data_IF_992817551978
#
_entry.id   IF_992817551978
#
_cell.length_a   1.000
_cell.length_b   1.000
_cell.length_c   1.000
_cell.angle_alpha   90.00
_cell.angle_beta   90.00
_cell.angle_gamma   90.00
#
_symmetry.space_group_name_H-M   'P 1'
#
loop_
_entity.id
_entity.type
_entity.pdbx_description
1 polymer ?
#
# COMPACT_ATOMS: atom_id res chain seq x y z
N UNK A 1 6.03 -11.22 3.86
CA UNK A 1 5.79 -12.03 5.39
C UNK A 1 7.28 -12.79 5.38
N UNK A 2 8.07 -12.50 6.06
CA UNK A 2 9.54 -12.89 6.39
C UNK A 2 10.59 -12.46 6.53
N UNK A 3 11.04 -10.81 6.88
CA UNK A 3 12.44 -10.11 7.06
C UNK A 3 12.19 -9.91 8.33
N UNK A 4 11.58 -10.14 9.48
CA UNK A 4 11.50 -9.68 11.07
C UNK A 4 12.48 -10.75 11.76
N UNK A 5 12.50 -12.01 11.42
CA UNK A 5 13.60 -13.03 11.90
C UNK A 5 15.21 -12.60 11.77
N UNK A 6 15.38 -12.02 11.11
CA UNK A 6 16.86 -12.26 10.72
C UNK A 6 17.71 -10.77 11.44
N UNK A 7 16.98 -9.92 11.79
CA UNK A 7 17.87 -9.07 12.87
C UNK A 7 17.68 -9.52 13.99
N UNK A 8 16.69 -10.07 15.23
CA UNK A 8 17.35 -10.08 16.37
C UNK A 8 18.29 -11.49 16.65
N UNK A 9 18.50 -12.24 15.06
CA UNK A 9 19.64 -12.73 15.30
C UNK A 9 20.94 -12.45 14.41
N UNK A 10 21.14 -11.09 13.92
CA UNK A 10 22.10 -9.91 14.00
C UNK A 10 22.95 -9.82 15.20
N UNK A 11 21.32 -9.36 15.58
CA UNK A 11 22.10 -8.76 17.08
C UNK A 11 22.99 -9.71 18.21
N UNK A 12 22.26 -11.18 17.89
CA UNK A 12 23.19 -11.98 18.95
C UNK A 12 24.22 -12.20 18.46
N UNK A 13 24.44 -12.62 17.19
CA UNK A 13 25.83 -12.46 16.57
C UNK A 13 26.76 -11.44 16.90
N UNK A 14 26.48 -10.29 17.02
CA UNK A 14 27.30 -9.24 17.90
C UNK A 14 27.25 -9.22 19.10
N UNK A 15 26.64 -9.41 19.34
CA UNK A 15 27.07 -9.73 21.30
C UNK A 15 27.32 -10.51 22.19
N UNK A 16 26.96 -11.63 21.39
CA UNK A 16 27.81 -13.12 22.17
C UNK A 16 29.28 -13.09 22.07
N UNK A 17 30.09 -12.44 21.11
CA UNK A 17 31.37 -12.31 21.49
C UNK A 17 32.02 -11.62 22.19
N UNK A 18 31.35 -10.21 22.63
CA UNK A 18 31.71 -9.46 23.10
C UNK A 18 31.35 -9.96 24.89
N UNK A 19 30.40 -10.89 24.93
CA UNK A 19 30.00 -11.70 26.35
C UNK A 19 31.12 -12.60 27.09
N UNK A 20 31.75 -12.83 25.83
CA UNK A 20 32.38 -14.11 26.09
C UNK A 20 33.83 -13.74 26.01
N UNK A 21 34.46 -12.68 25.92
CA UNK A 21 35.50 -11.93 25.94
C UNK A 21 35.52 -11.11 27.40
N UNK A 22 34.45 -10.92 27.77
CA UNK A 22 34.56 -10.13 29.03
C UNK A 22 34.31 -11.54 30.40
N UNK A 23 34.08 -12.79 30.13
CA UNK A 23 34.42 -13.67 31.07
C UNK A 23 35.39 -13.95 30.74
N UNK A 24 36.09 -14.38 29.80
CA UNK A 24 37.68 -14.63 29.95
C UNK A 24 38.80 -13.80 30.35
N UNK A 25 37.88 -12.03 30.98
CA UNK A 25 38.86 -11.49 31.72
C UNK A 25 39.05 -11.29 32.94
N UNK A 26 38.08 -12.45 33.59
CA UNK A 26 38.02 -12.51 34.91
C UNK A 26 38.29 -11.29 36.07
N UNK A 27 38.06 -10.05 35.50
CA UNK A 27 37.18 -8.72 36.12
C UNK A 27 36.32 -8.79 36.10
N UNK A 28 35.62 -8.45 37.77
CA UNK A 28 33.98 -8.30 37.83
C UNK A 28 33.41 -7.43 37.53
N UNK A 29 34.09 -5.77 37.61
CA UNK A 29 33.76 -4.41 36.69
C UNK A 29 33.98 -4.59 35.14
N UNK A 30 34.43 -5.33 34.26
CA UNK A 30 34.69 -5.63 33.03
C UNK A 30 33.05 -6.09 33.06
N UNK A 31 32.47 -7.55 34.11
CA UNK A 31 31.68 -8.49 33.51
C UNK A 31 30.29 -7.58 33.96
N UNK A 32 30.47 -6.79 34.73
CA UNK A 32 29.39 -5.73 34.95
C UNK A 32 28.75 -4.67 34.23
N UNK A 33 29.67 -4.12 33.54
CA UNK A 33 29.98 -3.15 32.58
C UNK A 33 29.13 -3.56 30.93
N UNK A 34 29.71 -4.94 31.03
CA UNK A 34 29.07 -5.64 29.83
C UNK A 34 27.71 -6.34 29.76
N UNK A 35 27.33 -6.79 30.82
CA UNK A 35 26.15 -7.11 31.59
C UNK A 35 25.11 -6.06 31.25
N UNK A 36 25.51 -4.63 31.57
CA UNK A 36 25.07 -3.45 31.82
C UNK A 36 24.39 -3.14 30.19
N UNK A 37 25.61 -2.95 29.39
CA UNK A 37 25.33 -2.63 27.68
C UNK A 37 24.47 -3.70 27.09
N UNK A 38 24.59 -5.16 27.33
CA UNK A 38 23.76 -6.20 26.76
C UNK A 38 21.95 -5.90 27.51
N UNK A 39 21.87 -5.61 28.64
CA UNK A 39 20.49 -5.50 29.00
C UNK A 39 20.00 -4.00 28.56
N UNK A 40 21.23 -3.34 28.36
CA UNK A 40 20.49 -2.00 27.53
C UNK A 40 20.06 -1.74 26.46
N UNK A 41 20.69 -2.83 25.62
CA UNK A 41 20.67 -3.67 23.94
C UNK A 41 19.41 -3.84 24.06
N UNK A 42 19.49 -5.23 24.56
CA UNK A 42 17.97 -5.72 24.81
C UNK A 42 16.79 -4.59 25.21
N UNK A 43 16.93 -3.89 25.87
CA UNK A 43 15.12 -3.20 26.44
C UNK A 43 15.19 -2.25 25.13
N UNK A 44 16.26 -1.53 24.53
CA UNK A 44 16.04 -1.03 23.60
C UNK A 44 15.41 -1.67 22.91
N UNK A 45 15.55 -2.47 22.31
CA UNK A 45 15.39 -3.86 21.07
C UNK A 45 13.78 -4.02 21.10
N UNK A 46 13.21 -4.54 22.46
CA UNK A 46 12.30 -4.73 23.02
C UNK A 46 11.31 -3.87 22.59
N UNK A 47 12.04 -2.64 23.01
CA UNK A 47 10.60 -0.93 23.37
C UNK A 47 10.89 -0.98 21.69
N UNK A 48 12.12 -0.95 20.50
CA UNK A 48 11.75 -0.68 19.58
C UNK A 48 10.27 -1.69 18.11
N UNK A 49 10.83 -3.27 19.10
CA UNK A 49 9.56 -4.26 18.59
C UNK A 49 8.40 -3.76 19.16
N UNK A 50 7.96 -3.10 20.40
CA UNK A 50 6.53 -2.77 20.70
C UNK A 50 6.31 -1.74 19.96
N UNK A 51 7.10 -0.43 19.89
CA UNK A 51 6.67 0.53 18.80
C UNK A 51 6.39 -0.15 17.32
N UNK A 52 6.92 -1.05 16.84
CA UNK A 52 6.70 -1.60 15.42
C UNK A 52 5.55 -2.33 15.56
N UNK A 53 4.86 -2.97 16.45
CA UNK A 53 3.66 -3.71 16.88
C UNK A 53 2.78 -2.55 17.32
N UNK A 54 3.17 -1.89 17.53
CA UNK A 54 1.77 -0.59 17.96
C UNK A 54 1.62 0.51 16.99
N UNK A 55 2.26 0.96 16.14
CA UNK A 55 2.49 1.39 15.02
C UNK A 55 1.54 0.34 13.84
N UNK A 56 1.92 -0.52 13.52
CA UNK A 56 1.52 -1.25 12.92
C UNK A 56 -0.28 -1.77 13.53
N UNK A 57 -0.26 -1.99 14.36
CA UNK A 57 -1.96 -2.37 14.40
C UNK A 57 -2.69 -0.83 14.27
N UNK A 58 -2.31 0.12 14.80
CA UNK A 58 -2.74 1.63 14.58
C UNK A 58 -2.80 1.87 12.95
N UNK A 59 -2.07 1.85 12.40
CA UNK A 59 -2.43 1.46 10.84
C UNK A 59 -2.88 0.45 10.16
N UNK A 60 -3.74 -0.52 10.67
CA UNK A 60 -4.49 -1.65 10.39
C UNK A 60 -5.81 -0.97 10.92
N UNK A 61 -5.90 -0.52 12.04
CA UNK A 61 -7.45 -0.31 12.58
C UNK A 61 -7.59 0.72 11.65
N UNK A 62 -6.84 2.42 11.49
CA UNK A 62 -7.32 3.13 10.92
C UNK A 62 -7.40 2.90 9.53
N UNK A 63 -6.75 1.99 8.85
CA UNK A 63 -7.48 1.70 7.80
C UNK A 63 -8.82 0.82 7.51
N UNK A 64 -8.84 -0.19 8.21
CA UNK A 64 -10.85 -0.74 8.40
C UNK A 64 -11.56 0.54 8.68
N UNK A 65 -11.23 1.85 9.77
CA UNK A 65 -11.86 2.40 9.61
C UNK A 65 -12.21 3.72 8.50
N UNK A 66 -11.44 3.78 7.86
CA UNK A 66 -10.89 4.52 6.49
C UNK A 66 -11.66 3.98 5.86
N UNK A 67 -11.76 3.08 5.46
CA UNK A 67 -12.32 1.55 4.35
C UNK A 67 -13.72 1.53 4.73
N UNK A 68 -13.89 1.38 5.85
CA UNK A 68 -15.53 1.08 6.24
C UNK A 68 -16.30 2.62 5.62
N UNK A 69 -15.77 3.84 5.96
CA UNK A 69 -16.08 4.92 5.88
C UNK A 69 -16.26 5.18 4.20
N UNK A 70 -15.70 4.93 3.75
CA UNK A 70 -15.44 4.74 1.76
C UNK A 70 -15.91 3.99 1.22
N UNK A 71 -16.68 2.70 2.30
CA UNK A 71 -17.16 1.53 1.43
C UNK A 71 -18.60 2.05 1.85
N UNK A 72 -19.11 2.85 3.03
CA UNK A 72 -20.28 3.01 2.90
C UNK A 72 -21.12 4.50 1.58
N UNK A 73 -19.68 5.53 1.79
CA UNK A 73 -19.77 5.95 0.64
C UNK A 73 -20.25 5.75 -0.45
N UNK A 74 -19.60 4.74 -1.37
CA UNK A 74 -19.46 4.26 -2.11
C UNK A 74 -20.52 3.46 -2.54
N UNK A 75 -21.92 3.01 -1.14
CA UNK A 75 -22.91 2.78 -1.43
C UNK A 75 -24.11 3.49 -1.61
N UNK A 76 -23.53 4.84 -1.46
CA UNK A 76 -24.69 6.16 -1.44
C UNK A 76 -24.59 6.65 -2.98
N UNK A 77 -23.59 6.23 -3.82
CA UNK A 77 -23.47 6.74 -5.36
C UNK A 77 -24.18 5.78 -6.52
N UNK A 78 -25.15 5.54 -5.94
CA UNK A 78 -25.91 4.56 -7.03
C UNK A 78 -27.05 5.43 -8.43
N UNK A 79 -26.53 6.37 -7.69
CA UNK A 79 -27.08 7.99 -8.98
C UNK A 79 -25.97 8.15 -9.61
N UNK A 80 -25.26 7.91 -10.76
CA UNK A 80 -24.83 8.78 -11.90
C UNK A 80 -25.31 8.47 -13.19
N UNK A 81 -26.32 9.21 -13.72
CA UNK A 81 -26.88 9.53 -14.79
C UNK A 81 -25.90 9.60 -16.17
N UNK A 82 -24.27 9.35 -16.30
CA UNK A 82 -23.25 9.38 -16.62
C UNK A 82 -22.14 7.84 -16.94
N UNK A 83 -22.58 7.08 -16.52
CA UNK A 83 -21.90 5.96 -16.62
C UNK A 83 -21.48 5.30 -18.00
N UNK A 84 -20.02 5.84 -18.69
CA UNK A 84 -19.51 5.27 -19.82
C UNK A 84 -19.94 3.93 -19.97
N UNK A 85 -20.39 3.25 -21.23
CA UNK A 85 -20.40 1.93 -21.09
C UNK A 85 -19.68 1.04 -21.00
N UNK A 86 -17.79 1.58 -20.81
CA UNK A 86 -16.77 1.24 -20.82
C UNK A 86 -16.64 0.81 -19.46
N UNK A 87 -16.98 1.81 -18.60
CA UNK A 87 -17.21 1.44 -17.09
C UNK A 87 -18.18 0.52 -16.52
N UNK A 88 -18.81 0.16 -16.90
CA UNK A 88 -20.16 -0.86 -17.05
C UNK A 88 -19.82 -1.65 -17.01
N UNK A 89 -19.02 -1.92 -18.21
CA UNK A 89 -18.48 -3.22 -18.62
C UNK A 89 -17.47 -3.71 -17.68
N UNK A 90 -16.39 -2.63 -16.83
CA UNK A 90 -15.44 -3.12 -16.40
C UNK A 90 -16.26 -3.23 -14.87
N UNK A 91 -16.88 -3.08 -14.90
CA UNK A 91 -17.80 -2.81 -13.01
C UNK A 91 -18.48 -4.04 -12.79
N UNK A 92 -19.35 -4.99 -14.29
CA UNK A 92 -20.08 -6.04 -13.90
C UNK A 92 -18.65 -7.30 -14.25
N UNK A 93 -17.55 -7.32 -15.28
CA UNK A 93 -16.66 -8.13 -15.20
C UNK A 93 -16.10 -7.76 -13.53
N UNK A 94 -15.70 -6.89 -13.04
CA UNK A 94 -15.44 -6.82 -11.56
C UNK A 94 -16.06 -7.55 -10.61
N UNK A 95 -17.37 -7.53 -10.82
CA UNK A 95 -18.51 -7.89 -10.01
C UNK A 95 -18.62 -9.28 -9.75
N UNK A 96 -18.74 -10.09 -11.05
CA UNK A 96 -19.08 -11.52 -11.53
C UNK A 96 -17.79 -12.08 -10.84
N UNK A 97 -16.95 -11.58 -10.46
CA UNK A 97 -15.15 -12.12 -10.03
C UNK A 97 -15.37 -11.62 -8.69
N UNK A 98 -16.42 -10.84 -7.71
CA UNK A 98 -16.14 -10.59 -6.82
C UNK A 98 -15.00 -10.09 -6.23
N UNK A 99 -14.42 -9.38 -7.21
CA UNK A 99 -13.25 -8.28 -6.59
C UNK A 99 -13.72 -6.69 -6.54
N UNK A 100 -13.66 -6.11 -4.66
CA UNK A 100 -14.36 -5.39 -4.53
C UNK A 100 -13.44 -3.93 -5.04
N UNK A 101 -14.21 -3.05 -5.37
CA UNK A 101 -13.59 -1.70 -5.67
C UNK A 101 -14.31 -0.49 -5.58
N UNK A 102 -13.98 0.77 -5.46
CA UNK A 102 -14.63 1.60 -5.42
C UNK A 102 -14.88 2.66 -6.60
N UNK A 103 -15.74 3.37 -6.61
CA UNK A 103 -16.01 3.93 -8.18
C UNK A 103 -15.78 5.59 -7.90
N UNK A 104 -15.19 6.42 -8.19
CA UNK A 104 -15.78 7.72 -8.55
C UNK A 104 -14.62 8.47 -7.16
N UNK A 105 -13.41 7.36 -7.42
CA UNK A 105 -12.37 7.75 -5.67
C UNK A 105 -12.20 8.91 -5.50
N UNK A 106 -12.35 10.04 -4.75
CA UNK A 106 -11.25 11.29 -4.42
C UNK A 106 -9.96 11.26 -3.87
N UNK A 107 -8.79 11.04 -4.21
CA UNK A 107 -7.80 11.54 -3.42
C UNK A 107 -7.41 12.75 -3.39
N UNK A 108 -7.78 13.59 -2.54
CA UNK A 108 -8.03 15.43 -2.69
C UNK A 108 -8.85 15.56 -3.93
N UNK A 109 -7.80 16.41 -4.30
CA UNK A 109 -8.88 17.00 -5.83
C UNK A 109 -9.27 16.21 -7.67
N UNK A 110 -8.60 15.09 -7.16
CA UNK A 110 -8.19 13.86 -7.92
C UNK A 110 -9.38 13.00 -8.24
N UNK A 111 -9.68 13.11 -9.27
CA UNK A 111 -10.95 12.01 -9.18
C UNK A 111 -10.16 10.57 -10.05
N UNK A 112 -11.10 9.56 -9.67
CA UNK A 112 -10.08 8.04 -10.15
C UNK A 112 -11.32 7.47 -10.64
N UNK A 113 -11.79 6.74 -11.71
CA UNK A 113 -13.14 6.40 -11.96
C UNK A 113 -13.19 4.85 -11.40
N UNK A 114 -12.43 3.73 -11.26
CA UNK A 114 -12.03 2.61 -10.38
C UNK A 114 -11.09 2.97 -9.45
N UNK A 115 -11.31 2.75 -8.16
CA UNK A 115 -10.07 2.80 -7.11
C UNK A 115 -10.25 1.44 -6.75
N UNK A 116 -8.61 1.09 -6.03
CA UNK A 116 -8.59 -0.19 -5.22
C UNK A 116 -7.15 0.19 -3.94
N UNK A 117 -8.47 0.99 -2.91
CA UNK A 117 -7.31 1.77 -2.07
C UNK A 117 -6.25 0.56 -1.12
N UNK A 118 -6.57 -0.84 -1.23
CA UNK A 118 -5.95 -1.59 -0.40
C UNK A 118 -4.62 -2.36 -0.88
N UNK A 119 -4.48 -1.97 -2.28
CA UNK A 119 -3.87 -2.01 -3.35
C UNK A 119 -2.96 -0.44 -3.45
N UNK A 120 -3.47 0.89 -3.37
CA UNK A 120 -2.98 1.76 -4.14
C UNK A 120 -2.95 1.57 -5.23
N UNK A 121 -4.29 1.25 -5.86
CA UNK A 121 -4.13 1.12 -7.23
C UNK A 121 -5.55 2.12 -7.92
N UNK A 122 -5.41 2.87 -8.86
CA UNK A 122 -6.11 3.72 -9.58
C UNK A 122 -6.32 3.00 -10.84
N UNK A 123 -7.63 3.34 -11.31
CA UNK A 123 -8.11 2.53 -12.49
C UNK A 123 -8.54 3.46 -13.30
N UNK A 124 -8.12 4.00 -14.39
CA UNK A 124 -8.87 4.80 -15.45
C UNK A 124 -9.44 4.20 -16.33
N UNK A 125 -10.84 4.26 -17.37
CA UNK A 125 -11.09 3.83 -18.60
C UNK A 125 -11.25 5.30 -19.39
N UNK A 126 -10.21 5.28 -20.54
CA UNK A 126 -9.73 6.00 -21.28
C UNK A 126 -10.64 5.71 -22.80
N UNK A 127 -11.60 6.35 -22.77
CA UNK A 127 -12.41 6.00 -24.13
C UNK A 127 -11.72 6.78 -25.66
N UNK A 128 -11.11 7.90 -25.24
CA UNK A 128 -10.39 8.45 -26.94
C UNK A 128 -8.86 9.43 -26.12
N UNK A 129 -8.12 8.98 -26.59
CA UNK A 129 -6.56 9.66 -26.69
C UNK A 129 -6.23 10.93 -27.68
N UNK A 130 -7.12 10.57 -28.43
CA UNK A 130 -7.03 10.84 -29.68
C UNK A 130 -6.72 12.24 -30.13
N UNK A 131 -7.40 13.23 -29.65
CA UNK A 131 -7.10 14.88 -29.79
C UNK A 131 -6.78 15.67 -28.28
N UNK A 132 -6.10 15.20 -27.91
CA UNK A 132 -5.55 15.67 -26.24
C UNK A 132 -4.36 16.69 -27.04
N UNK A 133 -4.97 18.25 -26.27
CA UNK A 133 -4.12 19.28 -26.47
C UNK A 133 -2.53 19.38 -25.56
N UNK A 134 -1.46 20.38 -26.01
CA UNK A 134 -0.51 20.06 -25.13
C UNK A 134 -0.90 20.45 -23.73
N UNK A 135 -2.14 21.16 -23.34
CA UNK A 135 -2.36 21.30 -21.67
C UNK A 135 -3.21 20.23 -21.50
N UNK A 136 -3.87 19.92 -21.83
CA UNK A 136 -4.48 18.64 -21.34
C UNK A 136 -3.81 17.42 -21.16
N UNK A 137 -2.35 17.21 -21.79
CA UNK A 137 -1.50 16.45 -21.63
C UNK A 137 -0.22 16.66 -20.21
N UNK A 138 -0.07 18.29 -20.04
CA UNK A 138 0.05 18.87 -18.96
C UNK A 138 -0.15 18.65 -17.75
N UNK A 139 -1.29 18.78 -17.78
CA UNK A 139 -2.87 18.46 -16.60
C UNK A 139 -2.52 16.94 -16.07
N UNK A 140 -2.99 16.42 -17.22
CA UNK A 140 -2.75 14.36 -16.62
C UNK A 140 -1.34 14.23 -16.17
N UNK A 141 -0.54 15.03 -16.17
CA UNK A 141 1.11 14.49 -16.00
C UNK A 141 1.18 15.16 -14.68
N UNK A 142 0.72 16.12 -14.09
CA UNK A 142 0.38 16.47 -12.84
C UNK A 142 -0.73 15.25 -12.02
N UNK A 143 -1.66 15.27 -12.74
CA UNK A 143 -2.43 14.40 -11.92
C UNK A 143 -1.62 12.95 -11.67
N UNK A 144 -1.11 12.19 -12.52
CA UNK A 144 -0.51 11.05 -12.29
C UNK A 144 0.99 11.28 -11.44
N UNK A 145 1.19 12.27 -11.54
CA UNK A 145 2.49 12.75 -10.38
C UNK A 145 2.29 12.70 -9.51
N UNK A 146 0.89 13.35 -8.62
CA UNK A 146 0.28 13.54 -7.12
C UNK A 146 -0.43 12.14 -7.22
N UNK A 147 -0.91 11.24 -7.70
CA UNK A 147 -1.43 10.33 -7.52
C UNK A 147 0.04 9.27 -7.01
N UNK A 148 0.85 9.24 -7.81
CA UNK A 148 2.09 8.59 -7.64
C UNK A 148 3.01 9.35 -6.48
N UNK A 149 2.81 10.11 -5.75
CA UNK A 149 3.03 10.85 -5.05
C UNK A 149 2.89 10.74 -3.40
N UNK A 150 1.22 10.54 -3.80
CA UNK A 150 0.35 9.63 -2.84
C UNK A 150 0.69 8.24 -2.70
N UNK A 151 2.17 7.33 -3.72
CA UNK A 151 1.59 6.05 -3.74
C UNK A 151 0.80 5.51 -4.38
N UNK A 152 0.10 5.96 -4.95
CA UNK A 152 -0.64 5.46 -6.22
C UNK A 152 -0.27 4.98 -7.36
N UNK A 153 -0.36 4.07 -7.91
CA UNK A 153 -0.02 3.38 -9.42
C UNK A 153 -1.54 3.44 -9.82
N UNK A 154 -1.58 4.23 -11.07
CA UNK A 154 -2.08 4.10 -12.44
C UNK A 154 -1.90 3.54 -13.10
N UNK A 155 -3.10 2.70 -13.41
CA UNK A 155 -3.48 1.73 -14.45
C UNK A 155 -4.68 2.34 -15.66
N UNK A 156 -4.38 3.20 -16.41
CA UNK A 156 -5.19 3.39 -17.82
C UNK A 156 -5.39 2.05 -18.41
N UNK A 157 -7.07 1.77 -19.19
CA UNK A 157 -7.91 1.23 -19.75
C UNK A 157 -8.21 1.28 -20.80
N UNK A 158 -7.71 0.92 -21.97
CA UNK A 158 -8.24 1.94 -23.38
C UNK A 158 -9.89 1.19 -23.37
N UNK A 159 -10.43 1.72 -24.06
CA UNK A 159 -11.52 1.13 -24.66
C UNK A 159 -11.76 0.21 -25.14
N UNK A 160 -10.20 -0.33 -26.11
CA UNK A 160 -10.06 -1.42 -27.30
C UNK A 160 -9.15 -2.64 -26.03
N UNK A 161 -8.96 -2.07 -25.40
CA UNK A 161 -8.46 -3.41 -23.99
C UNK A 161 -9.79 -3.76 -23.37
N UNK A 162 -10.72 -3.21 -23.04
CA UNK A 162 -11.59 -3.32 -22.22
C UNK A 162 -12.48 -3.96 -23.42
N UNK A 163 -13.43 -3.84 -24.62
CA UNK A 163 -13.55 -4.71 -25.33
C UNK A 163 -12.97 -5.83 -25.92
N UNK A 164 -11.66 -5.43 -25.85
CA UNK A 164 -11.15 -6.94 -26.96
C UNK A 164 -10.77 -7.92 -25.56
N UNK A 165 -10.39 -7.46 -24.56
CA UNK A 165 -10.00 -8.32 -23.69
C UNK A 165 -10.53 -7.92 -22.40
N UNK A 166 -11.67 -8.14 -21.56
CA UNK A 166 -12.22 -7.57 -20.06
C UNK A 166 -11.59 -8.81 -19.23
N UNK A 167 -11.08 -9.97 -19.42
CA UNK A 167 -10.62 -10.92 -18.67
C UNK A 167 -8.62 -10.25 -18.66
N UNK A 168 -8.25 -10.04 -19.43
CA UNK A 168 -6.93 -9.24 -19.34
C UNK A 168 -7.00 -7.93 -18.98
N UNK A 169 -7.98 -7.27 -18.75
CA UNK A 169 -7.82 -6.00 -18.11
C UNK A 169 -8.29 -6.83 -16.57
N UNK A 170 -8.92 -7.75 -15.92
CA UNK A 170 -9.46 -7.97 -14.80
C UNK A 170 -7.98 -8.45 -14.40
N UNK A 171 -7.42 -9.01 -15.21
CA UNK A 171 -6.13 -9.74 -14.73
C UNK A 171 -4.69 -8.99 -14.69
N UNK A 172 -4.84 -7.59 -15.39
CA UNK A 172 -4.04 -6.82 -14.95
C UNK A 172 -4.10 -5.87 -13.63
N UNK A 173 -5.64 -5.69 -13.33
CA UNK A 173 -5.61 -5.08 -11.77
C UNK A 173 -5.48 -6.19 -11.00
N UNK A 174 -5.68 -7.53 -10.79
CA UNK A 174 -5.41 -8.74 -10.26
C UNK A 174 -4.42 -8.71 -9.94
N UNK A 175 -2.96 -8.28 -10.97
CA UNK A 175 -1.89 -8.57 -11.32
C UNK A 175 -0.98 -7.37 -10.64
N UNK A 176 -1.73 -6.54 -10.30
CA UNK A 176 -1.10 -5.20 -9.78
C UNK A 176 -1.16 -5.26 -8.22
N UNK A 177 0.24 -5.99 -7.95
CA UNK A 177 0.39 -5.76 -6.81
C UNK A 177 1.53 -4.44 -6.03
#
# INVERSE_FOLDING_TARGET
MRLSGYRLLLYWLLLLPLALLALSLHDRGVLYAVFVVVLTVLFVALAAMTVEFVIRNIYHSLREIIFSSEKERAIRTRDSTTESPLERMLADALDARGIAYVREYRESDIHVDFAFPERKLAVECDGHRYHSSRDDKARDAKRDAFLKSRGWRVLRLTGDDIRGDIDACVRRISGSR
#
